data_IF_814956468352
#
_entry.id   IF_814956468352
#
_cell.length_a   1.000
_cell.length_b   1.000
_cell.length_c   1.000
_cell.angle_alpha   90.00
_cell.angle_beta   90.00
_cell.angle_gamma   90.00
#
_symmetry.space_group_name_H-M   'P 1'
#
loop_
_entity.id
_entity.type
_entity.pdbx_description
1 polymer ?
#
# COMPACT_ATOMS: atom_id res chain seq x y z
N UNK A 1 19.90 5.23 10.67
CA UNK A 1 20.04 6.76 10.29
C UNK A 1 18.78 7.48 11.24
N UNK A 2 19.60 8.44 12.29
CA UNK A 2 18.10 9.00 13.22
C UNK A 2 17.08 9.98 12.70
N UNK A 3 15.98 9.34 12.70
CA UNK A 3 15.38 10.27 12.77
C UNK A 3 15.08 11.82 13.66
N UNK A 4 15.86 11.88 14.30
CA UNK A 4 16.14 13.45 15.11
C UNK A 4 17.16 14.17 13.74
N UNK A 5 17.73 13.94 12.93
CA UNK A 5 18.93 14.48 12.37
C UNK A 5 17.46 15.35 10.95
N UNK A 6 16.77 14.66 10.67
CA UNK A 6 15.47 15.11 9.52
C UNK A 6 14.70 16.18 10.24
N UNK A 7 14.42 16.41 11.28
CA UNK A 7 13.50 17.53 11.56
C UNK A 7 13.94 18.83 11.24
N UNK A 8 15.24 18.81 11.36
CA UNK A 8 15.78 20.28 11.14
C UNK A 8 15.72 20.52 9.22
N UNK A 9 15.47 19.44 8.53
CA UNK A 9 16.37 19.56 6.90
C UNK A 9 14.74 20.80 6.44
N UNK A 10 14.97 21.33 5.25
CA UNK A 10 13.73 22.19 4.75
C UNK A 10 13.10 20.90 4.27
N UNK A 11 11.70 21.36 3.78
CA UNK A 11 10.41 20.41 3.91
C UNK A 11 10.93 19.81 2.44
N UNK A 12 11.22 20.14 1.55
CA UNK A 12 11.40 19.79 0.21
C UNK A 12 12.80 18.65 0.17
N UNK A 13 13.54 18.92 1.37
CA UNK A 13 14.86 18.10 1.29
C UNK A 13 14.14 16.87 1.74
N UNK A 14 13.56 17.04 2.96
CA UNK A 14 12.84 15.47 4.00
C UNK A 14 12.29 15.03 2.88
N UNK A 15 11.29 15.56 2.05
CA UNK A 15 10.00 14.97 0.94
C UNK A 15 11.55 14.38 -0.20
N UNK A 16 12.16 14.42 -0.37
CA UNK A 16 13.34 14.25 -1.49
C UNK A 16 13.83 12.90 -0.40
N UNK A 17 14.67 12.97 0.21
CA UNK A 17 15.30 11.80 1.26
C UNK A 17 13.60 10.49 1.85
N UNK A 18 12.60 11.05 2.20
CA UNK A 18 11.13 10.15 2.10
C UNK A 18 11.14 9.42 0.86
N UNK A 19 11.49 10.24 -0.37
CA UNK A 19 10.98 9.66 -1.39
C UNK A 19 12.23 8.60 -1.98
N UNK A 20 13.40 8.34 -1.52
CA UNK A 20 14.45 7.34 -1.39
C UNK A 20 14.15 5.97 -0.99
N UNK A 21 13.71 6.37 0.30
CA UNK A 21 13.87 4.87 1.02
C UNK A 21 12.67 3.63 0.68
N UNK A 22 13.43 2.62 1.46
CA UNK A 22 12.89 1.35 1.16
C UNK A 22 10.91 1.34 1.06
N UNK A 23 10.47 2.00 1.64
CA UNK A 23 8.93 2.52 1.85
C UNK A 23 8.67 3.08 0.09
N UNK A 24 9.10 3.77 -0.37
CA UNK A 24 9.06 4.55 -1.47
C UNK A 24 9.68 4.29 -2.65
N UNK A 25 10.79 5.03 -3.50
CA UNK A 25 11.35 4.83 -4.55
C UNK A 25 12.94 4.44 -4.83
N UNK A 26 13.31 3.36 -3.86
CA UNK A 26 14.78 2.85 -3.02
C UNK A 26 15.72 2.98 -4.65
N UNK A 27 15.43 2.97 -5.48
CA UNK A 27 16.35 3.21 -7.13
C UNK A 27 16.57 4.43 -7.30
N UNK A 28 15.74 5.49 -6.67
CA UNK A 28 15.86 6.78 -7.35
C UNK A 28 17.50 7.18 -6.89
N UNK A 29 17.93 7.94 -7.34
CA UNK A 29 19.14 8.64 -6.99
C UNK A 29 18.81 10.23 -5.85
N UNK A 30 19.26 10.38 -4.83
CA UNK A 30 18.93 11.69 -3.75
C UNK A 30 18.50 13.08 -5.02
N UNK A 31 19.43 13.01 -5.99
CA UNK A 31 19.34 14.75 -7.00
C UNK A 31 17.93 14.23 -8.02
N UNK A 32 17.95 12.97 -8.21
CA UNK A 32 16.72 13.03 -8.45
C UNK A 32 15.35 13.02 -7.94
N UNK A 33 15.21 12.72 -6.65
CA UNK A 33 14.54 12.92 -6.04
C UNK A 33 13.99 14.25 -5.55
N UNK A 34 15.16 15.26 -5.74
CA UNK A 34 15.00 16.29 -4.88
C UNK A 34 14.24 17.12 -6.13
N UNK A 35 14.46 17.04 -7.63
CA UNK A 35 13.97 16.93 -8.97
C UNK A 35 12.19 16.35 -9.23
N UNK A 36 12.07 15.36 -8.62
CA UNK A 36 10.96 15.00 -8.69
C UNK A 36 9.74 15.68 -7.68
N UNK A 37 10.68 16.12 -6.21
CA UNK A 37 9.72 16.77 -5.47
C UNK A 37 9.19 18.22 -5.58
N UNK A 38 10.76 18.58 -6.44
CA UNK A 38 9.90 19.99 -7.14
C UNK A 38 8.91 20.09 -7.77
N UNK A 39 8.23 18.72 -8.44
CA UNK A 39 6.83 19.00 -9.06
C UNK A 39 5.83 18.52 -8.29
N UNK A 40 6.11 18.47 -6.98
CA UNK A 40 5.35 17.64 -5.84
C UNK A 40 4.76 19.22 -5.34
N UNK A 41 3.32 19.03 -4.72
CA UNK A 41 2.56 20.21 -4.02
C UNK A 41 2.50 19.62 -2.60
N UNK A 42 3.06 20.33 -1.75
CA UNK A 42 2.79 20.58 -0.17
C UNK A 42 1.21 20.06 0.51
N UNK A 43 0.64 19.18 1.06
CA UNK A 43 -0.37 18.67 1.95
C UNK A 43 -0.48 18.30 3.16
N UNK A 44 -1.58 19.15 3.61
CA UNK A 44 -1.35 18.80 5.12
C UNK A 44 -3.10 18.11 5.26
N UNK A 45 -3.05 17.33 5.75
CA UNK A 45 -4.36 16.52 6.60
C UNK A 45 -4.66 16.10 7.74
N UNK A 46 -5.71 16.48 8.11
CA UNK A 46 -6.23 15.82 9.18
C UNK A 46 -6.22 14.82 9.84
N UNK A 47 -5.88 14.26 10.82
CA UNK A 47 -6.09 13.21 11.56
C UNK A 47 -7.60 12.59 11.24
N UNK A 48 -8.29 11.35 10.55
CA UNK A 48 -9.56 10.77 10.81
C UNK A 48 -10.16 11.81 9.08
N UNK A 49 -9.40 12.25 8.19
CA UNK A 49 -9.52 12.33 6.89
C UNK A 49 -9.21 11.39 6.05
N UNK A 50 -10.61 11.00 5.34
CA UNK A 50 -10.11 10.15 4.28
C UNK A 50 -9.62 10.58 2.94
N UNK A 51 -8.37 10.10 3.08
CA UNK A 51 -7.03 10.90 1.69
C UNK A 51 -8.19 10.72 0.35
N UNK A 52 -8.25 8.86 0.29
CA UNK A 52 -8.46 8.00 -1.09
C UNK A 52 -9.59 7.14 -0.70
N UNK A 53 -11.18 6.88 -1.41
CA UNK A 53 -11.94 5.86 -1.05
C UNK A 53 -12.09 4.71 -2.45
N UNK A 54 -11.87 3.66 -1.56
CA UNK A 54 -11.72 2.35 -2.64
C UNK A 54 -12.59 2.83 -3.66
N UNK A 55 -12.69 2.35 -5.19
CA UNK A 55 -14.01 2.24 -6.18
C UNK A 55 -14.14 4.14 -6.75
N UNK A 56 -13.38 4.72 -6.02
CA UNK A 56 -13.33 6.36 -6.52
C UNK A 56 -12.91 6.44 -7.69
N UNK A 57 -13.29 6.87 -8.90
CA UNK A 57 -12.71 7.19 -9.92
C UNK A 57 -13.08 8.63 -10.78
N UNK A 58 -13.57 9.51 -9.40
CA UNK A 58 -13.70 11.48 -9.80
C UNK A 58 -12.03 11.29 -9.43
N UNK A 59 -11.71 12.36 -9.96
CA UNK A 59 -10.73 13.34 -9.13
C UNK A 59 -9.34 13.19 -8.87
N UNK A 60 -9.18 11.87 -8.87
CA UNK A 60 -7.93 11.05 -7.79
C UNK A 60 -6.66 10.92 -9.17
N UNK A 61 -6.23 10.93 -10.21
CA UNK A 61 -5.06 10.46 -10.57
C UNK A 61 -3.75 11.48 -10.35
N UNK A 62 -3.70 11.50 -8.79
CA UNK A 62 -2.32 11.72 -8.39
C UNK A 62 -2.18 10.45 -7.23
N UNK A 63 -0.48 10.60 -6.73
CA UNK A 63 -0.08 9.56 -5.46
C UNK A 63 0.40 10.42 -4.62
N UNK A 64 0.40 9.80 -3.10
CA UNK A 64 1.05 11.04 -2.10
C UNK A 64 2.17 10.18 -1.97
N UNK A 65 3.12 10.63 -1.27
CA UNK A 65 4.66 10.45 -0.34
C UNK A 65 4.10 11.35 1.18
N UNK A 66 4.04 10.21 1.94
CA UNK A 66 3.76 10.77 2.93
C UNK A 66 5.38 11.13 3.66
N UNK A 67 5.47 11.99 4.02
CA UNK A 67 6.48 12.65 5.36
C UNK A 67 6.33 12.33 6.46
N UNK A 68 5.44 12.79 7.29
CA UNK A 68 5.03 12.49 8.38
C UNK A 68 4.03 12.26 8.87
N UNK A 69 3.44 11.60 9.78
CA UNK A 69 2.22 11.10 10.27
C UNK A 69 2.19 9.48 9.58
N UNK A 70 0.80 9.18 10.11
CA UNK A 70 0.40 7.41 9.65
C UNK A 70 -0.91 8.05 9.11
N UNK A 71 -0.93 6.75 7.86
CA UNK A 71 -2.29 5.96 6.80
C UNK A 71 -2.44 4.94 7.19
N UNK A 72 -3.49 4.58 7.46
CA UNK A 72 -4.52 3.69 7.43
C UNK A 72 -4.73 3.41 5.90
N UNK A 73 -4.14 2.08 5.31
CA UNK A 73 -4.96 0.95 4.38
C UNK A 73 -6.29 0.42 4.72
N UNK A 74 -7.41 0.67 4.19
CA UNK A 74 -8.76 -0.72 4.48
C UNK A 74 -9.01 -0.98 3.45
N UNK A 75 -9.11 -2.26 3.07
CA UNK A 75 -9.26 -3.03 1.92
C UNK A 75 -11.05 -3.48 2.38
N UNK A 76 -11.94 -3.05 1.98
CA UNK A 76 -13.08 -3.50 1.96
C UNK A 76 -13.80 -5.21 1.54
N UNK A 77 -13.12 -6.21 2.31
CA UNK A 77 -13.35 -7.08 1.67
C UNK A 77 -14.79 -7.65 1.26
N UNK A 78 -15.79 -6.94 1.97
CA UNK A 78 -17.63 -6.97 1.58
C UNK A 78 -18.29 -5.85 2.18
N UNK A 79 -19.49 -5.01 1.58
CA UNK A 79 -20.27 -3.79 1.76
C UNK A 79 -20.64 -3.97 3.49
N UNK A 80 -20.61 -5.00 3.85
CA UNK A 80 -21.51 -5.24 4.79
C UNK A 80 -19.86 -5.12 6.44
N UNK A 81 -18.77 -5.46 5.59
CA UNK A 81 -17.69 -5.69 7.27
C UNK A 81 -17.35 -4.63 7.38
N UNK A 82 -17.33 -4.05 8.61
CA UNK A 82 -16.19 -2.62 9.07
C UNK A 82 -15.32 -3.01 8.35
N UNK A 83 -14.52 -2.43 7.42
CA UNK A 83 -13.65 -1.73 6.85
C UNK A 83 -12.07 -2.40 7.73
N UNK A 84 -11.69 -3.87 7.02
CA UNK A 84 -10.23 -4.59 8.06
C UNK A 84 -9.44 -3.30 8.16
N UNK A 85 -8.72 -3.13 8.51
CA UNK A 85 -7.53 -1.95 8.22
C UNK A 85 -6.25 -3.21 7.73
N UNK A 86 -5.92 -3.28 6.94
CA UNK A 86 -5.08 -4.16 5.88
C UNK A 86 -3.50 -3.57 7.06
N UNK A 87 -3.56 -2.62 6.89
CA UNK A 87 -1.73 -2.07 7.45
C UNK A 87 -1.69 -0.69 7.46
N UNK A 88 -0.26 -0.22 8.41
CA UNK A 88 -0.29 1.18 8.52
C UNK A 88 0.70 1.77 7.68
N UNK A 89 0.76 2.76 7.32
CA UNK A 89 1.80 3.36 6.08
C UNK A 89 2.50 4.40 6.81
N UNK A 90 3.42 4.72 7.31
CA UNK A 90 4.07 5.93 7.68
C UNK A 90 4.90 6.50 6.77
N UNK A 91 6.21 7.71 7.38
CA UNK A 91 7.10 8.59 6.44
C UNK A 91 7.91 7.53 5.64
N UNK A 92 8.11 8.28 4.67
CA UNK A 92 8.64 7.57 3.30
C UNK A 92 7.85 6.15 2.51
N UNK A 93 6.48 6.71 3.10
CA UNK A 93 5.77 5.28 2.12
C UNK A 93 4.42 6.37 0.92
N UNK A 94 4.56 5.49 -0.25
CA UNK A 94 3.84 5.90 -1.35
C UNK A 94 2.35 5.58 -1.47
N UNK A 95 1.47 6.25 -1.59
CA UNK A 95 -0.38 6.25 -1.93
C UNK A 95 -0.47 6.48 -2.97
N UNK A 96 -1.24 5.58 -3.36
CA UNK A 96 -1.76 6.27 -4.62
C UNK A 96 -1.29 5.71 -6.17
N UNK A 97 -0.13 5.58 -6.05
CA UNK A 97 0.45 5.65 -7.68
C UNK A 97 0.25 4.73 -8.43
N UNK A 98 -0.97 3.57 -8.16
CA UNK A 98 -1.29 3.04 -9.48
C UNK A 98 -2.41 3.72 -10.20
N UNK A 99 -3.66 4.30 -9.41
CA UNK A 99 -4.39 4.90 -10.07
C UNK A 99 -3.25 6.28 -10.86
N UNK A 100 -2.24 6.79 -10.59
CA UNK A 100 -1.68 7.99 -11.21
C UNK A 100 -0.91 7.23 -12.41
N UNK A 101 -0.71 5.75 -12.92
CA UNK A 101 -0.41 5.38 -13.85
C UNK A 101 -0.77 4.99 -14.44
N UNK A 102 -1.99 4.25 -14.39
CA UNK A 102 -2.97 3.77 -14.94
C UNK A 102 -4.43 4.09 -15.18
N UNK A 103 -4.86 5.17 -14.44
CA UNK A 103 -5.97 5.97 -14.71
C UNK A 103 -7.41 5.18 -14.07
N UNK A 104 -6.78 3.68 -13.65
CA UNK A 104 -8.21 3.17 -12.48
C UNK A 104 -8.15 3.70 -11.67
N UNK A 105 -10.06 3.13 -10.82
CA UNK A 105 -10.44 3.45 -9.89
C UNK A 105 -9.08 2.98 -8.72
N UNK A 106 -9.49 4.09 -7.43
CA UNK A 106 -8.57 3.51 -6.44
C UNK A 106 -8.71 2.25 -5.66
N UNK A 107 -7.38 1.53 -5.64
CA UNK A 107 -7.99 0.57 -5.13
C UNK A 107 -8.27 -0.12 -3.33
N UNK A 108 -8.18 0.73 -3.16
CA UNK A 108 -8.26 1.04 -1.54
C UNK A 108 -8.52 2.20 -1.05
N UNK A 109 -9.05 2.01 0.17
CA UNK A 109 -9.25 3.35 1.53
C UNK A 109 -8.30 3.55 2.39
N UNK A 110 -7.55 4.83 2.13
CA UNK A 110 -6.73 5.23 2.86
C UNK A 110 -7.22 6.55 3.86
N UNK A 111 -6.72 6.49 5.12
CA UNK A 111 -7.42 7.20 6.14
C UNK A 111 -6.28 7.72 6.97
N UNK A 112 -5.89 9.09 7.08
CA UNK A 112 -5.21 9.49 7.61
C UNK A 112 -5.16 9.44 9.13
N UNK A 113 -4.51 8.96 10.07
CA UNK A 113 -4.45 7.73 11.14
C UNK A 113 -4.31 8.75 12.08
N UNK A 114 -2.72 9.53 11.69
CA UNK A 114 -2.71 10.58 12.39
C UNK A 114 -2.76 12.43 11.42
N UNK A 115 -2.18 13.74 12.17
CA UNK A 115 -1.88 14.60 11.30
C UNK A 115 -1.33 14.01 10.04
N UNK A 116 -1.24 14.34 9.19
CA UNK A 116 0.10 13.97 7.87
C UNK A 116 0.52 14.93 7.23
N UNK A 117 1.55 14.94 7.05
CA UNK A 117 2.17 15.94 6.42
C UNK A 117 2.31 15.28 4.65
N UNK A 118 2.12 15.35 3.74
CA UNK A 118 2.42 14.48 2.28
C UNK A 118 3.02 15.93 0.95
N UNK A 119 3.57 15.41 -0.14
CA UNK A 119 3.90 15.37 -0.84
C UNK A 119 2.74 14.96 -2.19
N UNK A 120 2.36 15.66 -2.81
CA UNK A 120 1.36 15.34 -3.94
C UNK A 120 1.99 15.78 -5.65
N UNK A 121 2.11 13.96 -5.72
CA UNK A 121 1.84 14.36 -7.48
C UNK A 121 0.84 13.85 -8.36
N UNK A 122 0.56 14.87 -8.76
CA UNK A 122 -1.00 15.07 -9.97
C UNK A 122 -0.30 14.43 -11.12
N UNK A 123 -1.11 13.90 -12.10
CA UNK A 123 -0.84 13.40 -13.39
C UNK A 123 -0.38 14.55 -14.17
N UNK A 124 -1.12 15.77 -14.10
CA UNK A 124 -0.42 16.80 -14.68
C UNK A 124 0.65 17.18 -14.17
N UNK A 125 1.32 17.10 -13.15
CA UNK A 125 2.64 17.35 -12.67
C UNK A 125 3.33 16.41 -13.07
N UNK A 126 3.09 14.85 -13.51
CA UNK A 126 3.60 13.78 -14.15
C UNK A 126 3.72 14.64 -15.23
N UNK A 127 3.21 15.11 -16.74
CA UNK A 127 2.83 14.75 -17.89
C UNK A 127 3.90 16.17 -17.89
N UNK A 128 4.15 17.28 -16.85
CA UNK A 128 4.93 18.36 -17.29
C UNK A 128 6.32 17.73 -16.92
N UNK A 129 6.32 16.96 -15.99
CA UNK A 129 7.95 16.52 -16.08
C UNK A 129 8.34 15.65 -17.15
N UNK A 130 7.22 14.52 -17.55
CA UNK A 130 7.85 14.19 -18.74
C UNK A 130 8.13 14.85 -19.88
N UNK A 131 7.00 16.07 -19.81
CA UNK A 131 7.60 16.96 -21.55
C UNK A 131 8.61 18.06 -21.04
N UNK A 132 9.34 18.23 -19.74
CA UNK A 132 10.67 18.97 -18.95
C UNK A 132 11.63 18.29 -19.40
N UNK A 133 11.78 17.18 -18.42
CA UNK A 133 12.73 16.12 -17.92
C UNK A 133 12.35 15.06 -18.70
N UNK A 134 12.49 14.38 -19.41
CA UNK A 134 11.47 13.03 -20.03
C UNK A 134 12.58 11.72 -19.37
N UNK A 135 14.11 11.81 -19.45
CA UNK A 135 15.03 11.25 -18.67
C UNK A 135 14.75 11.04 -17.41
N UNK A 136 14.27 12.01 -16.85
CA UNK A 136 13.91 11.90 -15.05
C UNK A 136 12.31 11.66 -14.74
N UNK A 137 11.67 11.41 -16.01
CA UNK A 137 10.41 11.17 -15.83
C UNK A 137 10.59 9.62 -16.07
N UNK A 138 11.68 9.30 -16.95
CA UNK A 138 11.59 7.52 -17.79
C UNK A 138 12.39 6.77 -15.78
N UNK A 139 12.88 7.48 -15.01
CA UNK A 139 13.33 6.42 -14.11
C UNK A 139 12.77 6.64 -12.92
N UNK A 140 11.50 8.07 -13.11
CA UNK A 140 10.55 8.12 -11.97
C UNK A 140 9.49 6.64 -12.24
N UNK A 141 9.40 6.72 -13.51
CA UNK A 141 8.60 5.63 -14.15
C UNK A 141 8.96 4.02 -13.84
N UNK A 142 10.12 3.77 -13.98
CA UNK A 142 10.57 2.67 -14.09
C UNK A 142 11.01 2.31 -12.24
N UNK A 143 10.99 3.31 -11.49
CA UNK A 143 11.13 3.24 -10.14
C UNK A 143 9.99 2.63 -9.36
N UNK A 144 8.92 3.56 -9.92
CA UNK A 144 7.32 3.23 -9.49
C UNK A 144 6.84 1.20 -10.01
N UNK A 145 7.32 1.25 -11.37
CA UNK A 145 7.24 -0.23 -11.81
C UNK A 145 7.59 -1.02 -11.21
N UNK A 146 8.88 -0.79 -10.95
CA UNK A 146 9.77 -1.83 -9.70
C UNK A 146 8.84 -1.90 -8.52
N UNK A 147 8.92 -0.92 -7.84
CA UNK A 147 7.73 -0.92 -6.59
C UNK A 147 6.59 -1.42 -6.67
N UNK A 148 5.74 -1.72 -7.62
CA UNK A 148 4.50 -2.43 -8.38
C UNK A 148 5.15 -3.92 -8.15
N UNK A 149 5.73 -3.99 -8.87
CA UNK A 149 6.62 -5.63 -9.43
C UNK A 149 6.69 -6.44 -7.96
N UNK A 150 7.66 -5.51 -7.09
CA UNK A 150 7.31 -6.00 -5.54
C UNK A 150 6.71 -6.17 -4.66
N UNK A 151 5.84 -5.48 -4.84
CA UNK A 151 3.98 -5.58 -4.18
C UNK A 151 3.62 -6.56 -4.80
N UNK A 152 3.62 -7.09 -6.44
CA UNK A 152 3.02 -8.11 -6.45
C UNK A 152 3.37 -9.61 -6.13
N UNK A 153 4.75 -9.61 -5.98
CA UNK A 153 5.40 -10.95 -5.85
C UNK A 153 5.20 -11.02 -4.41
N UNK A 154 4.99 -10.19 -3.28
CA UNK A 154 4.54 -9.87 -1.98
C UNK A 154 3.42 -10.29 -1.87
N UNK A 155 2.58 -9.60 -3.10
CA UNK A 155 0.94 -10.40 -2.49
C UNK A 155 0.82 -11.79 -3.72
N UNK A 156 1.17 -12.19 -3.89
CA UNK A 156 1.72 -13.83 -4.73
C UNK A 156 2.14 -14.65 -3.28
N UNK A 157 2.98 -14.39 -2.75
CA UNK A 157 3.77 -14.67 -2.00
C UNK A 157 2.72 -15.40 -0.57
N UNK A 158 1.97 -13.86 -0.25
CA UNK A 158 0.85 -14.25 0.83
C UNK A 158 -0.30 -15.46 0.31
N UNK A 159 -0.97 -15.15 -0.98
CA UNK A 159 -1.79 -16.30 -1.30
C UNK A 159 -1.28 -17.41 -1.52
N UNK A 160 -0.02 -17.82 -1.83
CA UNK A 160 0.12 -18.82 -1.50
C UNK A 160 0.89 -20.03 -0.05
N UNK A 161 1.17 -18.52 0.99
CA UNK A 161 0.73 -18.75 2.21
C UNK A 161 -0.49 -19.41 3.00
N UNK A 162 -1.22 -18.30 2.55
CA UNK A 162 -2.87 -18.55 2.81
C UNK A 162 -3.84 -19.67 2.37
N UNK A 163 -3.11 -20.38 0.92
CA UNK A 163 -3.53 -21.25 0.49
C UNK A 163 -3.63 -22.37 1.32
N UNK A 164 -1.86 -22.75 1.99
CA UNK A 164 -1.37 -23.64 2.51
C UNK A 164 -1.84 -23.84 3.36
N UNK A 165 -2.09 -22.91 4.14
CA UNK A 165 -2.94 -22.48 5.64
C UNK A 165 -3.82 -23.13 5.87
N UNK A 166 -5.14 -22.73 4.83
CA UNK A 166 -6.65 -23.16 4.54
C UNK A 166 -6.15 -24.80 3.81
N UNK A 167 -5.57 -25.36 3.11
CA UNK A 167 -4.89 -26.94 3.12
C UNK A 167 -4.89 -27.70 4.08
N UNK A 168 -4.63 -26.81 4.97
CA UNK A 168 -3.81 -27.79 6.60
C UNK A 168 -5.06 -27.55 7.39
N UNK A 169 -5.56 -26.85 7.56
CA UNK A 169 -7.31 -26.74 8.57
C UNK A 169 -8.44 -27.80 7.72
N UNK A 170 -8.39 -27.48 6.21
CA UNK A 170 -9.39 -28.44 5.69
C UNK A 170 -8.96 -29.77 6.16
N UNK A 171 -7.68 -30.34 6.17
CA UNK A 171 -7.20 -31.92 6.60
C UNK A 171 -7.82 -32.02 7.80
N UNK A 172 -7.48 -31.23 8.59
CA UNK A 172 -7.42 -30.78 10.33
C UNK A 172 -8.99 -31.23 10.50
N UNK A 173 -10.01 -30.64 9.93
CA UNK A 173 -11.07 -30.36 9.98
C UNK A 173 -11.92 -31.53 9.34
N UNK A 174 -11.80 -32.55 8.13
CA UNK A 174 -12.26 -33.53 7.88
C UNK A 174 -11.35 -34.76 8.71
N UNK A 175 -10.35 -34.70 9.21
CA UNK A 175 -9.73 -35.84 9.98
C UNK A 175 -10.80 -35.86 11.45
N UNK A 176 -11.34 -34.74 12.24
CA UNK A 176 -11.93 -34.28 13.49
C UNK A 176 -13.63 -35.14 12.79
N UNK A 177 -14.05 -34.86 11.63
CA UNK A 177 -14.88 -35.25 10.96
C UNK A 177 -15.19 -36.61 11.41
N UNK A 178 -14.35 -37.24 10.40
CA UNK A 178 -14.26 -38.81 10.36
C UNK A 178 -13.79 -39.22 11.78
N UNK A 179 -12.85 -38.63 12.65
CA UNK A 179 -13.50 -39.20 14.27
C UNK A 179 -14.56 -39.63 14.76
N UNK A 180 -15.54 -37.77 14.77
CA UNK A 180 -16.51 -37.60 15.38
C UNK A 180 -17.46 -39.11 14.67
N UNK A 181 -17.56 -38.82 13.45
CA UNK A 181 -18.52 -39.82 12.66
C UNK A 181 -18.12 -41.74 13.68
N UNK A 182 -17.17 -42.00 13.67
CA UNK A 182 -16.83 -43.54 14.03
C UNK A 182 -17.09 -43.00 15.85
N UNK A 183 -17.26 -42.52 16.34
CA UNK A 183 -17.82 -42.30 17.65
C UNK A 183 -18.95 -41.96 17.87
N UNK A 184 -19.84 -41.49 16.55
CA UNK A 184 -21.30 -41.58 16.93
C UNK A 184 -22.13 -42.88 15.85
N UNK A 185 -21.15 -44.17 15.57
CA UNK A 185 -21.82 -45.22 14.85
C UNK A 185 -22.29 -46.27 16.33
N UNK A 186 -23.37 -46.62 16.38
CA UNK A 186 -23.60 -47.38 17.24
C UNK A 186 -22.84 -49.01 17.42
N UNK A 187 -22.41 -49.13 18.18
CA UNK A 187 -21.89 -50.50 18.43
C UNK A 187 -22.39 -51.23 17.92
N UNK A 188 -22.34 -52.72 17.21
CA UNK A 188 -23.16 -53.50 16.61
C UNK A 188 -22.85 -54.69 17.81
N UNK A 189 -23.98 -54.76 18.69
CA UNK A 189 -24.12 -56.09 19.45
C UNK A 189 -22.94 -57.75 19.06
N UNK A 190 -22.31 -57.74 19.81
CA UNK A 190 -21.56 -58.94 19.61
C UNK A 190 -22.45 -60.00 19.51
N UNK A 191 -22.69 -60.71 18.89
CA UNK A 191 -23.39 -62.01 18.67
C UNK A 191 -22.51 -62.84 18.98
N UNK A 192 -22.72 -63.48 20.12
CA UNK A 192 -22.22 -64.62 20.93
C UNK A 192 -22.60 -65.53 20.35
#
# INVERSE_FOLDING_TARGET
>A
MNDADDDHLPPQERAARQLVTPGALVQLSLADAREVVAYMMPRRIPAGTTIFQAGDASDGDDMLLVIDGDVTVENQASPTSEGLVVTVLGPGSLIGEMSLIDGSPRSATCVAATDVAAGRLTRDALARLMNEQPGLAARLLLAISKRLSDHLREANRKILTFTQVSRALQQELDAAHAVNRRLLEPRKPRTG
#
